data_IF_915337465532
#
_entry.id   IF_915337465532
#
_cell.length_a   1.000
_cell.length_b   1.000
_cell.length_c   1.000
_cell.angle_alpha   90.00
_cell.angle_beta   90.00
_cell.angle_gamma   90.00
#
_symmetry.space_group_name_H-M   'P 1'
#
loop_
_entity.id
_entity.type
_entity.pdbx_description
1 polymer ?
#
# COMPACT_ATOMS: atom_id res chain seq x y z
N UNK A 1 1.05 24.10 -4.85
CA UNK A 1 -0.38 23.55 -4.62
C UNK A 1 -0.05 21.95 -3.76
N UNK A 2 -1.20 21.40 -2.64
CA UNK A 2 -0.99 20.56 -2.19
C UNK A 2 -1.71 19.49 -2.50
N UNK A 3 -0.85 18.11 -2.94
CA UNK A 3 -1.13 17.40 -4.03
C UNK A 3 -2.82 16.89 -3.16
N UNK A 4 -2.61 16.89 -2.20
CA UNK A 4 -3.89 16.17 -1.35
C UNK A 4 -5.04 17.20 -0.18
N UNK A 5 -5.69 16.70 0.11
CA UNK A 5 -6.25 16.83 1.34
C UNK A 5 -7.08 16.91 2.40
N UNK A 6 -6.78 16.64 3.86
CA UNK A 6 -7.23 15.37 4.35
C UNK A 6 -8.40 16.21 4.79
N UNK A 7 -10.01 15.65 4.93
CA UNK A 7 -11.07 15.99 5.12
C UNK A 7 -11.38 16.45 6.65
N UNK A 8 -11.81 17.85 7.01
CA UNK A 8 -11.96 18.83 7.50
C UNK A 8 -13.32 18.67 8.15
N UNK A 9 -14.19 17.94 7.67
CA UNK A 9 -15.65 17.27 8.58
C UNK A 9 -15.62 16.19 9.41
N UNK A 10 -14.46 15.48 9.22
CA UNK A 10 -14.07 14.52 10.44
C UNK A 10 -13.84 15.04 11.76
N UNK A 11 -14.30 14.63 12.85
CA UNK A 11 -14.24 14.08 14.17
C UNK A 11 -13.21 13.49 14.90
N UNK A 12 -12.66 13.78 15.36
CA UNK A 12 -11.30 12.93 16.05
C UNK A 12 -11.89 12.39 17.31
N UNK A 13 -11.87 11.06 17.36
CA UNK A 13 -12.19 10.45 18.63
C UNK A 13 -11.01 10.13 19.59
N UNK A 14 -10.77 10.77 20.72
CA UNK A 14 -9.98 10.68 22.08
C UNK A 14 -10.92 10.40 23.05
N UNK A 15 -10.52 9.49 23.28
CA UNK A 15 -10.68 8.38 24.61
C UNK A 15 -9.58 8.34 25.53
N UNK A 16 -9.69 8.57 27.32
CA UNK A 16 -8.67 8.45 28.03
C UNK A 16 -8.01 8.80 27.83
N UNK A 17 -7.93 9.91 27.09
CA UNK A 17 -6.35 10.74 26.37
C UNK A 17 -5.33 10.60 24.84
N UNK A 18 -6.27 9.17 24.77
CA UNK A 18 -5.56 8.67 23.35
C UNK A 18 -6.03 9.23 21.95
N UNK A 19 -5.55 9.84 21.17
CA UNK A 19 -5.97 10.54 20.15
C UNK A 19 -5.76 9.29 18.76
N UNK A 20 -6.60 9.00 18.42
CA UNK A 20 -6.74 8.14 17.31
C UNK A 20 -7.47 8.53 15.90
N UNK A 21 -6.40 8.23 15.20
CA UNK A 21 -6.38 8.52 13.27
C UNK A 21 -7.74 8.58 13.23
N UNK A 22 -7.58 9.91 12.10
CA UNK A 22 -9.61 10.10 11.48
C UNK A 22 -9.66 9.07 10.89
N UNK A 23 -8.83 8.43 10.31
CA UNK A 23 -9.80 6.68 9.33
C UNK A 23 -10.33 5.97 10.22
N UNK A 24 -9.81 5.62 11.75
CA UNK A 24 -10.43 4.77 12.87
C UNK A 24 -11.58 5.78 13.56
N UNK A 25 -12.65 4.51 13.70
CA UNK A 25 -13.65 4.86 14.22
C UNK A 25 -13.51 3.78 15.52
N UNK A 26 -13.13 3.56 16.58
CA UNK A 26 -13.17 3.19 17.53
C UNK A 26 -14.66 2.43 18.22
N UNK A 27 -14.76 1.40 18.75
CA UNK A 27 -16.38 1.07 19.07
C UNK A 27 -15.73 1.49 20.47
N UNK A 28 -17.15 1.81 21.70
CA UNK A 28 -17.04 2.47 22.70
C UNK A 28 -16.65 2.05 23.76
N UNK A 29 -15.28 2.94 23.82
CA UNK A 29 -14.83 2.48 25.81
C UNK A 29 -13.79 1.48 24.84
N UNK A 30 -13.36 1.56 23.84
CA UNK A 30 -12.14 0.45 23.62
C UNK A 30 -11.13 2.19 23.06
N UNK A 31 -10.16 1.79 24.11
CA UNK A 31 -8.64 2.34 24.15
C UNK A 31 -7.79 1.22 23.94
N UNK A 32 -6.54 1.61 23.31
CA UNK A 32 -5.28 0.72 22.99
C UNK A 32 -4.53 0.87 24.08
N UNK A 33 -3.71 0.26 24.74
CA UNK A 33 -3.16 0.12 25.87
C UNK A 33 -1.33 0.72 25.23
N UNK A 34 -1.11 2.16 25.68
CA UNK A 34 -0.10 2.49 25.21
C UNK A 34 1.02 1.95 25.90
N UNK A 35 2.47 2.14 25.67
CA UNK A 35 3.86 1.62 25.90
C UNK A 35 4.33 0.87 24.92
N UNK A 36 5.42 0.74 25.34
CA UNK A 36 6.13 -0.59 24.24
C UNK A 36 6.47 -1.95 24.90
N UNK A 37 6.53 -2.97 24.49
CA UNK A 37 6.60 -4.24 24.78
C UNK A 37 8.34 -4.68 23.61
N UNK A 38 8.92 -5.69 24.09
CA UNK A 38 9.98 -6.12 22.83
C UNK A 38 10.17 -7.58 23.36
N UNK A 39 9.98 -8.15 21.94
CA UNK A 39 10.46 -9.74 21.13
C UNK A 39 11.85 -10.26 21.03
N UNK A 40 12.27 -10.83 21.73
CA UNK A 40 13.54 -11.38 20.62
C UNK A 40 12.97 -12.72 19.27
N UNK A 41 13.55 -12.24 18.30
CA UNK A 41 13.48 -13.38 17.31
C UNK A 41 14.95 -13.87 17.12
N UNK A 42 14.94 -15.55 17.25
CA UNK A 42 16.32 -16.00 16.57
C UNK A 42 15.98 -16.00 15.32
N UNK A 43 17.41 -15.63 14.44
CA UNK A 43 17.18 -16.13 13.37
C UNK A 43 17.42 -17.46 12.78
N UNK A 44 16.93 -17.42 11.74
CA UNK A 44 16.61 -19.50 11.01
C UNK A 44 16.95 -18.70 9.81
N UNK A 45 18.53 -20.21 10.13
CA UNK A 45 18.65 -20.20 8.32
C UNK A 45 19.81 -18.83 8.08
N UNK A 46 19.64 -18.44 7.34
CA UNK A 46 20.53 -17.17 6.77
C UNK A 46 19.79 -15.83 7.83
N UNK A 47 18.57 -16.12 8.14
CA UNK A 47 18.06 -14.93 8.87
C UNK A 47 18.97 -14.41 10.04
N UNK A 48 19.47 -13.26 10.29
CA UNK A 48 20.28 -13.00 11.57
C UNK A 48 19.22 -12.95 13.11
N UNK A 49 19.61 -12.59 14.22
CA UNK A 49 18.91 -12.19 15.09
C UNK A 49 18.75 -10.56 14.87
N UNK A 50 16.83 -10.63 15.81
CA UNK A 50 16.29 -9.26 15.87
C UNK A 50 16.28 -9.04 16.92
N UNK A 51 15.86 -7.84 17.44
CA UNK A 51 14.84 -7.41 18.34
C UNK A 51 14.00 -6.18 17.86
N UNK A 52 12.86 -6.83 18.10
CA UNK A 52 11.63 -6.37 17.58
C UNK A 52 10.84 -5.33 18.66
N UNK A 53 10.48 -4.07 18.69
CA UNK A 53 9.85 -3.17 19.38
C UNK A 53 8.65 -2.87 18.85
N UNK A 54 7.22 -3.37 19.73
CA UNK A 54 5.98 -3.40 19.55
C UNK A 54 6.00 -1.78 20.29
N UNK A 55 5.29 -0.56 19.93
CA UNK A 55 4.92 0.45 20.70
C UNK A 55 3.42 1.05 19.92
N UNK A 56 3.25 1.32 20.90
CA UNK A 56 1.75 1.97 20.59
C UNK A 56 1.79 3.16 21.57
N UNK A 57 1.68 4.29 21.18
CA UNK A 57 1.07 5.85 21.62
C UNK A 57 0.54 6.69 20.94
N UNK A 58 -0.43 7.51 21.36
CA UNK A 58 -1.16 8.86 20.89
C UNK A 58 -0.71 9.08 19.03
N UNK A 59 -1.66 9.81 18.90
CA UNK A 59 -1.30 10.17 17.59
C UNK A 59 -0.84 11.68 17.55
N UNK A 60 -0.99 12.47 18.70
CA UNK A 60 -0.76 13.95 18.69
C UNK A 60 0.96 13.50 18.86
N UNK A 61 1.81 11.92 19.44
CA UNK A 61 2.94 12.36 20.26
C UNK A 61 3.47 11.57 18.74
N UNK A 62 2.98 10.38 18.42
CA UNK A 62 3.70 9.75 17.22
C UNK A 62 4.46 10.51 16.11
N UNK A 63 4.24 11.54 15.21
CA UNK A 63 4.86 12.18 14.23
C UNK A 63 6.64 12.73 14.84
N UNK A 64 6.59 12.98 16.24
CA UNK A 64 7.96 13.23 16.92
C UNK A 64 8.66 11.98 17.16
N UNK A 65 8.18 11.07 17.64
CA UNK A 65 8.57 9.67 17.87
C UNK A 65 9.15 9.45 16.77
N UNK A 66 8.63 9.04 15.69
CA UNK A 66 8.87 8.83 14.29
C UNK A 66 10.14 9.53 13.76
N UNK A 67 9.96 10.84 13.95
CA UNK A 67 11.16 11.59 13.63
C UNK A 67 12.55 11.32 14.14
N UNK A 68 12.84 10.76 15.59
CA UNK A 68 13.39 10.32 16.41
C UNK A 68 14.54 9.19 15.83
N UNK A 69 12.94 7.86 15.48
CA UNK A 69 13.54 6.58 14.86
C UNK A 69 14.81 6.76 13.54
N UNK A 70 13.35 8.00 12.42
CA UNK A 70 14.60 8.18 11.52
C UNK A 70 15.92 8.57 11.65
N UNK A 71 16.38 9.05 12.96
CA UNK A 71 17.65 9.37 13.17
C UNK A 71 18.31 7.88 12.73
N UNK A 72 18.04 6.61 13.30
CA UNK A 72 18.63 5.60 12.95
C UNK A 72 18.74 4.49 11.77
N UNK A 73 17.81 5.47 10.83
CA UNK A 73 18.36 5.01 9.17
C UNK A 73 19.51 5.54 8.83
N UNK A 74 20.13 4.66 7.95
CA UNK A 74 21.36 4.91 6.86
C UNK A 74 21.34 6.04 6.06
N UNK A 75 22.15 6.42 5.69
CA UNK A 75 22.29 7.55 5.13
C UNK A 75 21.33 7.25 2.95
N UNK A 76 22.04 5.77 2.94
CA UNK A 76 21.77 5.29 1.82
C UNK A 76 20.95 3.98 1.80
N UNK A 77 20.69 3.12 0.56
CA UNK A 77 20.34 1.66 0.96
C UNK A 77 18.74 1.27 1.54
N UNK A 78 17.69 2.62 1.54
CA UNK A 78 16.43 2.91 2.21
C UNK A 78 15.54 1.80 0.99
N UNK A 79 14.80 1.22 1.53
CA UNK A 79 13.51 0.42 1.10
C UNK A 79 12.29 0.67 1.41
N UNK A 80 11.64 1.42 0.40
CA UNK A 80 10.43 1.97 1.62
C UNK A 80 9.11 0.57 1.42
N UNK A 81 8.68 0.41 1.80
CA UNK A 81 7.35 -0.76 2.41
C UNK A 81 6.02 0.22 2.48
N UNK A 82 5.04 -0.76 1.83
CA UNK A 82 3.52 -0.14 1.98
C UNK A 82 2.64 -1.43 1.58
N UNK A 83 1.98 -1.45 2.70
CA UNK A 83 0.84 -2.21 2.57
C UNK A 83 -0.92 -1.77 2.60
N UNK A 84 -1.10 -2.25 1.80
CA UNK A 84 -3.00 -2.06 1.22
C UNK A 84 -3.90 -2.82 1.04
N UNK A 85 -4.87 -2.92 1.30
CA UNK A 85 -6.11 -3.91 1.42
C UNK A 85 -6.17 -4.32 -0.22
N UNK A 86 -5.83 -5.56 -1.05
CA UNK A 86 -6.13 -5.85 -1.88
C UNK A 86 -7.20 -5.53 -2.70
N UNK A 87 -7.48 -5.33 -4.30
CA UNK A 87 -8.82 -5.57 -4.86
C UNK A 87 -8.26 -7.19 -5.57
N UNK A 88 -7.43 -7.95 -5.59
CA UNK A 88 -6.96 -9.18 -6.05
C UNK A 88 -7.92 -9.91 -5.03
N UNK A 89 -8.74 -10.77 -5.96
CA UNK A 89 -10.19 -11.72 -5.57
C UNK A 89 -9.05 -12.46 -5.04
N UNK A 90 -7.80 -13.13 -4.90
CA UNK A 90 -7.55 -14.23 -3.85
C UNK A 90 -6.49 -13.92 -3.06
N UNK A 91 -6.04 -12.60 -2.27
CA UNK A 91 -5.12 -12.09 -1.49
C UNK A 91 -6.34 -11.07 -0.98
N UNK A 92 -5.98 -11.22 0.43
CA UNK A 92 -6.13 -9.77 1.57
C UNK A 92 -5.48 -8.06 1.08
N UNK A 93 -4.13 -8.32 1.32
CA UNK A 93 -3.24 -7.52 0.98
C UNK A 93 -2.48 -7.42 -0.06
N UNK A 94 -1.86 -6.31 -0.42
CA UNK A 94 -0.86 -5.92 -1.34
C UNK A 94 0.18 -5.51 -0.32
N UNK A 95 1.73 -5.96 -0.71
CA UNK A 95 2.74 -5.55 0.08
C UNK A 95 3.46 -5.08 -0.84
N UNK A 96 3.90 -3.59 -1.27
CA UNK A 96 5.28 -2.82 -1.95
C UNK A 96 6.31 -2.86 -1.31
N UNK A 97 7.39 -3.05 -1.77
CA UNK A 97 8.86 -2.94 -1.52
C UNK A 97 9.48 -2.36 -2.45
N UNK A 98 10.31 -1.49 -1.98
CA UNK A 98 11.24 -0.77 -2.64
C UNK A 98 11.99 -1.60 -3.77
N UNK A 99 12.36 -2.15 -5.05
CA UNK A 99 13.18 -2.79 -5.53
C UNK A 99 14.64 -2.64 -5.75
N UNK A 100 15.06 -0.98 -5.60
CA UNK A 100 16.47 -0.43 -4.95
C UNK A 100 16.36 0.77 -4.06
N UNK A 101 17.75 0.36 -3.30
CA UNK A 101 17.84 0.87 -2.79
C UNK A 101 17.89 2.59 -2.87
N UNK A 102 17.15 3.68 -2.20
CA UNK A 102 17.06 4.99 -2.03
C UNK A 102 18.33 5.73 -1.08
N UNK A 103 18.13 6.90 -1.36
CA UNK A 103 18.83 8.13 -0.28
C UNK A 103 17.82 7.76 0.76
N UNK A 104 18.34 8.31 1.93
CA UNK A 104 17.43 8.88 3.05
C UNK A 104 16.83 10.51 3.30
N UNK A 105 17.57 11.37 1.99
CA UNK A 105 16.68 12.65 1.77
C UNK A 105 15.80 12.78 0.97
N UNK A 106 15.64 11.56 0.01
CA UNK A 106 14.59 11.32 -0.77
C UNK A 106 13.46 10.07 -0.20
N UNK A 107 13.64 9.71 0.60
CA UNK A 107 12.85 8.93 1.86
C UNK A 107 12.23 9.70 2.38
N UNK A 108 13.14 11.00 3.28
CA UNK A 108 11.94 11.86 4.15
C UNK A 108 11.81 12.88 3.07
N UNK A 109 11.72 13.35 2.42
CA UNK A 109 11.02 14.43 1.40
C UNK A 109 9.82 13.96 0.99
N UNK A 110 9.88 12.44 0.24
CA UNK A 110 8.53 12.33 0.24
C UNK A 110 7.62 11.52 1.62
N UNK A 111 8.06 11.11 2.91
CA UNK A 111 7.70 10.88 4.12
C UNK A 111 6.81 12.02 4.28
N UNK A 112 7.46 13.10 4.55
CA UNK A 112 6.91 14.37 4.54
C UNK A 112 6.11 15.47 3.84
N UNK A 113 6.09 15.07 2.57
CA UNK A 113 5.05 15.05 2.01
C UNK A 113 3.62 14.60 2.04
N UNK A 114 3.40 13.35 2.32
CA UNK A 114 2.11 12.49 2.47
C UNK A 114 2.28 11.95 3.93
N UNK A 115 2.78 12.59 5.38
CA UNK A 115 2.89 12.16 6.77
C UNK A 115 1.44 12.13 7.07
N UNK A 116 0.87 13.39 6.40
CA UNK A 116 -1.13 13.55 6.96
C UNK A 116 -1.23 12.53 6.61
N UNK A 117 -1.32 12.05 5.26
CA UNK A 117 -1.99 10.45 4.80
C UNK A 117 -1.55 9.28 6.02
N UNK A 118 0.32 9.47 6.02
CA UNK A 118 0.31 7.97 6.69
C UNK A 118 -0.01 7.55 8.36
N UNK A 119 -0.30 9.05 8.87
CA UNK A 119 -0.39 8.90 9.71
C UNK A 119 -2.38 9.30 9.86
N UNK A 120 -2.94 9.15 9.23
CA UNK A 120 -4.74 9.54 9.61
C UNK A 120 -4.85 8.33 8.80
N UNK A 121 -4.80 7.92 8.01
CA UNK A 121 -5.68 7.37 6.90
C UNK A 121 -5.27 5.32 7.14
N UNK A 122 -6.72 4.89 7.90
CA UNK A 122 -6.17 3.08 8.64
C UNK A 122 -6.31 2.39 7.55
N UNK A 123 -6.20 3.02 6.31
CA UNK A 123 -6.76 2.04 4.77
C UNK A 123 -5.10 1.48 4.71
N UNK A 124 -3.96 1.99 4.70
CA UNK A 124 -2.72 1.54 4.46
C UNK A 124 -1.98 1.11 6.37
N UNK A 125 -0.46 0.56 5.99
CA UNK A 125 0.77 0.68 6.55
C UNK A 125 1.33 1.26 5.54
N UNK A 126 2.85 1.78 6.82
CA UNK A 126 3.68 2.10 5.58
C UNK A 126 5.24 1.95 6.43
N UNK A 127 6.06 1.62 5.80
CA UNK A 127 7.31 1.46 6.51
C UNK A 127 8.77 2.05 5.32
N UNK A 128 9.66 1.47 6.38
CA UNK A 128 11.16 1.74 5.37
C UNK A 128 12.05 0.44 6.17
N UNK A 129 12.93 -0.18 5.25
CA UNK A 129 13.79 -1.22 5.67
C UNK A 129 15.08 -0.26 5.10
N UNK A 130 16.33 -0.80 5.94
CA UNK A 130 17.75 -0.69 5.36
C UNK A 130 17.89 -2.04 6.02
N UNK A 131 19.37 -2.63 5.53
CA UNK A 131 19.72 -4.04 5.43
C UNK A 131 21.02 -3.86 6.91
N UNK A 132 22.18 -2.59 6.48
CA UNK A 132 23.32 -2.35 7.03
C UNK A 132 23.29 -0.75 6.90
N UNK A 133 22.80 -1.07 8.56
CA UNK A 133 22.77 -1.52 9.72
C UNK A 133 21.03 -1.58 9.48
N UNK A 134 20.84 -3.07 9.63
CA UNK A 134 19.65 -3.75 9.72
C UNK A 134 18.91 -3.15 10.72
N UNK A 135 17.99 -2.09 10.27
CA UNK A 135 16.79 -1.35 10.90
C UNK A 135 15.10 -1.79 10.07
N UNK A 136 14.41 -1.66 10.16
CA UNK A 136 12.67 -1.31 10.04
C UNK A 136 12.33 -0.98 10.72
N UNK A 137 11.50 -0.05 10.33
CA UNK A 137 10.26 1.25 11.30
C UNK A 137 9.56 0.57 10.22
N UNK A 138 7.83 0.26 11.23
CA UNK A 138 6.63 -0.04 10.08
C UNK A 138 5.68 0.61 10.63
N UNK A 139 4.87 1.40 10.47
CA UNK A 139 3.38 1.68 10.87
C UNK A 139 2.05 1.24 10.45
N UNK A 140 1.71 0.29 11.32
CA UNK A 140 0.97 -0.46 10.86
C UNK A 140 -0.94 0.06 10.92
N UNK A 141 -1.34 -0.21 10.69
CA UNK A 141 -2.93 0.29 9.87
C UNK A 141 -3.42 0.99 11.21
N UNK A 142 -3.48 0.76 12.48
CA UNK A 142 -3.99 1.11 13.67
C UNK A 142 -3.04 2.05 14.12
N UNK A 143 -2.03 2.17 13.75
CA UNK A 143 -0.53 3.27 13.69
C UNK A 143 0.04 2.60 15.35
N UNK A 144 0.13 1.28 15.73
CA UNK A 144 1.17 1.10 16.15
C UNK A 144 2.63 1.00 15.54
N UNK A 145 3.40 1.27 16.04
CA UNK A 145 4.87 1.47 15.35
C UNK A 145 5.84 0.13 15.90
N UNK A 146 5.93 -0.80 14.85
CA UNK A 146 7.11 -1.58 14.95
C UNK A 146 8.45 -0.87 14.45
N UNK A 147 9.45 -1.33 15.28
CA UNK A 147 10.93 -1.18 15.11
C UNK A 147 11.45 -2.27 14.77
N UNK A 148 12.06 -3.11 14.05
CA UNK A 148 13.11 -4.25 13.85
C UNK A 148 14.80 -3.34 13.99
N UNK A 149 15.27 -3.91 15.00
CA UNK A 149 16.76 -3.22 14.77
C UNK A 149 17.43 -4.80 14.90
N UNK A 150 18.83 -4.81 14.88
CA UNK A 150 20.05 -5.70 14.93
C UNK A 150 19.96 -5.46 16.68
N UNK A 151 20.27 -6.94 17.41
CA UNK A 151 20.74 -6.51 18.97
C UNK A 151 21.15 -5.83 19.53
N UNK A 152 22.46 -5.24 18.66
CA UNK A 152 23.32 -3.88 19.28
C UNK A 152 22.95 -2.64 18.77
N UNK A 153 21.83 -2.49 18.30
CA UNK A 153 21.06 -1.29 18.52
C UNK A 153 19.72 -0.82 19.72
N UNK A 154 19.68 -2.29 20.49
CA UNK A 154 18.50 -2.34 21.41
C UNK A 154 18.23 -1.28 22.83
N UNK A 155 19.79 -0.72 22.65
CA UNK A 155 19.87 0.28 23.88
C UNK A 155 19.51 1.60 23.21
N UNK A 156 19.90 1.96 22.06
CA UNK A 156 19.81 2.85 21.26
C UNK A 156 17.79 3.43 21.09
N UNK A 157 17.45 2.09 21.11
CA UNK A 157 15.91 2.07 20.52
C UNK A 157 15.41 2.42 22.12
N UNK A 158 15.72 1.96 22.80
CA UNK A 158 15.43 1.95 24.73
C UNK A 158 15.64 3.62 24.61
N UNK A 159 16.50 4.29 24.51
CA UNK A 159 17.01 5.76 24.61
C UNK A 159 15.87 6.72 24.33
N UNK A 160 15.68 6.14 22.83
CA UNK A 160 14.47 6.93 21.82
C UNK A 160 13.61 7.10 23.12
N UNK A 161 12.49 5.64 23.48
CA UNK A 161 11.50 5.33 24.10
C UNK A 161 11.87 6.46 25.35
N UNK A 162 12.79 5.88 26.21
CA UNK A 162 13.08 6.72 27.87
C UNK A 162 12.58 8.26 27.29
N UNK A 163 13.72 8.62 26.29
CA UNK A 163 13.50 10.36 25.88
C UNK A 163 12.01 11.06 25.23
N UNK A 164 11.10 10.07 24.77
CA UNK A 164 9.79 9.99 24.60
C UNK A 164 8.72 9.78 25.57
N UNK A 165 9.74 9.74 27.07
CA UNK A 165 8.60 8.90 28.40
C UNK A 165 7.30 7.62 27.76
N UNK A 166 7.76 6.81 27.14
CA UNK A 166 7.17 5.81 26.85
C UNK A 166 7.64 4.57 27.62
N UNK A 167 6.89 3.77 28.05
CA UNK A 167 7.27 3.16 29.42
C UNK A 167 6.85 1.49 28.95
N UNK A 168 8.09 0.95 28.53
CA UNK A 168 7.84 -0.68 28.97
C UNK A 168 6.45 -0.96 29.54
N UNK A 169 5.76 -1.85 29.14
CA UNK A 169 4.49 -2.82 29.51
C UNK A 169 4.54 -4.00 29.18
N UNK A 170 3.67 -4.75 29.50
CA UNK A 170 3.47 -6.12 29.78
C UNK A 170 2.73 -6.73 28.01
N UNK A 171 2.01 -5.88 27.84
CA UNK A 171 1.06 -5.77 26.02
C UNK A 171 0.99 -4.44 25.85
N UNK A 172 1.00 -4.27 24.38
CA UNK A 172 0.45 -2.91 24.38
C UNK A 172 -0.54 -3.32 23.19
N UNK A 173 -1.21 -1.87 22.74
CA UNK A 173 -2.52 -2.43 21.86
C UNK A 173 -4.00 -2.71 22.33
N UNK A 174 -4.64 -3.39 21.06
CA UNK A 174 -5.96 -4.07 21.89
C UNK A 174 -6.01 -4.85 23.13
N UNK A 175 -6.10 -5.33 24.28
CA UNK A 175 -6.27 -6.42 24.90
C UNK A 175 -7.90 -7.02 24.61
N UNK A 176 -7.85 -7.31 23.05
CA UNK A 176 -9.09 -8.07 22.42
C UNK A 176 -8.64 -9.27 21.80
N UNK A 177 -10.02 -10.13 21.83
CA UNK A 177 -10.08 -11.27 20.93
C UNK A 177 -10.33 -11.23 19.45
N UNK A 178 -10.00 -11.50 18.36
CA UNK A 178 -10.02 -11.52 17.02
C UNK A 178 -11.53 -11.24 16.64
N UNK A 179 -12.46 -11.68 17.45
CA UNK A 179 -13.59 -11.38 16.96
C UNK A 179 -14.27 -9.92 17.30
N UNK A 180 -13.66 -9.78 18.36
CA UNK A 180 -14.13 -8.00 19.18
C UNK A 180 -13.20 -6.86 18.62
N UNK A 181 -12.44 -7.18 17.43
CA UNK A 181 -11.52 -6.52 16.46
C UNK A 181 -12.95 -5.61 15.45
N UNK A 182 -13.92 -6.88 14.88
CA UNK A 182 -14.90 -6.26 14.70
C UNK A 182 -15.78 -4.28 14.75
N UNK A 183 -15.63 -4.44 16.00
CA UNK A 183 -15.94 -3.28 16.52
C UNK A 183 -14.98 -1.77 15.79
N UNK A 184 -13.81 -2.02 15.51
CA UNK A 184 -13.39 -0.88 14.63
C UNK A 184 -13.84 -0.73 13.07
N UNK A 185 -14.29 0.57 13.06
CA UNK A 185 -14.62 0.85 11.79
C UNK A 185 -13.44 2.03 10.95
N UNK A 186 -13.28 1.60 9.54
CA UNK A 186 -12.41 1.97 9.38
C UNK A 186 -13.26 3.42 7.93
N UNK A 187 -12.89 4.58 7.97
CA UNK A 187 -13.51 5.57 7.02
C UNK A 187 -12.40 6.32 6.32
N UNK A 188 -12.82 6.76 5.28
CA UNK A 188 -11.63 7.34 3.95
C UNK A 188 -11.79 9.03 4.79
N UNK A 189 -10.43 9.14 4.68
CA UNK A 189 -9.67 10.92 5.50
C UNK A 189 -9.52 11.98 4.14
N UNK A 190 -9.53 10.97 2.71
CA UNK A 190 -8.92 12.35 1.85
C UNK A 190 -10.65 12.97 0.78
N UNK A 191 -10.25 14.12 0.83
CA UNK A 191 -11.45 14.82 0.23
C UNK A 191 -11.20 14.22 -1.82
N UNK A 192 -12.40 13.95 -2.23
CA UNK A 192 -12.51 13.67 -3.72
C UNK A 192 -12.79 15.15 -4.29
N UNK A 193 -12.35 15.40 -4.91
CA UNK A 193 -11.73 16.34 -6.03
C UNK A 193 -10.91 16.38 -6.55
N UNK A 194 -11.05 17.10 -8.12
CA UNK A 194 -10.26 16.94 -9.36
C UNK A 194 -9.27 17.45 -8.89
N UNK A 195 -8.33 17.00 -9.62
CA UNK A 195 -6.75 17.26 -9.44
C UNK A 195 -5.95 17.15 -8.28
N UNK A 196 -6.70 16.44 -7.02
CA UNK A 196 -6.06 15.82 -5.73
C UNK A 196 -5.82 14.67 -5.85
N UNK A 197 -5.08 13.96 -5.36
CA UNK A 197 -5.19 13.11 -4.77
C UNK A 197 -6.20 12.27 -3.50
N UNK A 198 -6.86 11.91 -4.30
CA UNK A 198 -8.12 11.55 -3.61
C UNK A 198 -8.56 10.14 -2.89
N UNK A 199 -7.58 9.35 -3.40
CA UNK A 199 -7.40 7.59 -2.49
C UNK A 199 -5.83 7.19 -2.73
N UNK A 200 -6.05 5.67 -2.30
CA UNK A 200 -4.55 5.45 -1.63
C UNK A 200 -4.13 4.82 -3.28
N UNK A 201 -4.48 4.56 -4.43
CA UNK A 201 -4.16 4.33 -5.40
C UNK A 201 -3.47 5.47 -6.22
N UNK A 202 -3.52 6.24 -6.01
CA UNK A 202 -2.93 7.36 -6.57
C UNK A 202 -1.88 7.54 -5.82
N UNK A 203 -1.89 7.63 -4.62
CA UNK A 203 -0.83 7.67 -3.68
C UNK A 203 -0.06 6.95 -4.07
N UNK A 204 -0.10 5.63 -4.39
CA UNK A 204 0.36 4.44 -4.36
C UNK A 204 1.21 4.56 -6.04
N UNK A 205 0.63 5.11 -7.13
CA UNK A 205 1.30 5.47 -8.36
C UNK A 205 2.41 6.22 -7.84
N UNK A 206 2.53 7.33 -6.83
CA UNK A 206 3.42 8.37 -6.73
C UNK A 206 4.27 7.55 -6.05
N UNK A 207 3.85 6.89 -4.95
CA UNK A 207 4.71 6.15 -4.30
C UNK A 207 5.82 4.69 -4.96
N UNK A 208 5.11 4.53 -5.92
CA UNK A 208 5.80 3.06 -7.13
C UNK A 208 7.12 3.95 -7.35
N UNK A 209 6.66 5.96 -8.06
CA UNK A 209 7.96 6.61 -8.69
C UNK A 209 8.85 6.98 -7.55
N UNK A 210 8.35 6.83 -6.24
CA UNK A 210 9.26 7.74 -5.68
C UNK A 210 10.14 6.75 -4.88
N UNK A 211 9.62 6.24 -3.82
CA UNK A 211 10.31 4.60 -3.65
C UNK A 211 10.84 3.43 -4.24
N UNK A 212 10.29 3.45 -5.57
CA UNK A 212 10.92 2.72 -6.16
C UNK A 212 9.59 1.02 -6.06
N UNK A 213 8.47 1.10 -5.59
CA UNK A 213 8.05 0.10 -5.13
C UNK A 213 7.37 -0.50 -6.33
N UNK A 214 7.83 -1.93 -6.02
CA UNK A 214 6.96 -3.39 -6.66
C UNK A 214 6.15 -3.97 -5.98
N UNK A 215 5.43 -4.85 -6.61
CA UNK A 215 4.60 -5.73 -5.68
C UNK A 215 5.06 -6.58 -5.26
N UNK A 216 5.57 -7.23 -4.05
CA UNK A 216 6.17 -7.83 -3.11
C UNK A 216 5.81 -9.59 -3.68
N UNK A 217 5.73 -10.41 -4.74
CA UNK A 217 4.83 -11.43 -5.21
C UNK A 217 5.93 -12.30 -6.24
N UNK A 218 5.90 -13.38 -6.53
CA UNK A 218 6.86 -14.14 -7.61
C UNK A 218 5.78 -13.60 -8.98
N UNK A 219 5.99 -12.61 -9.87
CA UNK A 219 5.13 -12.68 -10.62
C UNK A 219 4.98 -13.87 -11.98
N UNK A 220 6.07 -14.80 -11.92
CA UNK A 220 6.12 -15.57 -12.87
C UNK A 220 5.27 -17.15 -12.24
N UNK A 221 4.72 -16.91 -11.14
CA UNK A 221 3.94 -17.84 -10.35
C UNK A 221 2.54 -17.39 -10.16
N UNK A 222 1.07 -18.20 -9.88
CA UNK A 222 0.09 -18.00 -9.86
C UNK A 222 -0.52 -18.72 -8.16
N UNK A 223 -0.38 -18.20 -7.41
CA UNK A 223 -0.31 -18.44 -5.68
C UNK A 223 -1.31 -17.67 -5.25
N UNK A 224 -2.53 -18.18 -4.47
CA UNK A 224 -3.57 -17.38 -3.58
C UNK A 224 -2.21 -17.05 -2.21
N UNK A 225 -3.06 -15.86 -1.49
CA UNK A 225 -2.69 -15.46 -0.31
C UNK A 225 -1.98 -16.32 0.68
N UNK A 226 -2.53 -17.49 0.54
CA UNK A 226 -1.98 -18.91 1.47
C UNK A 226 -0.57 -19.65 0.40
N UNK A 227 -0.12 -19.01 -0.62
CA UNK A 227 0.63 -20.24 -1.57
C UNK A 227 0.10 -20.97 -2.16
N UNK A 228 -1.12 -21.39 -2.48
CA UNK A 228 -1.91 -22.60 -3.04
C UNK A 228 -1.89 -21.96 -4.23
N UNK A 229 -1.65 -22.92 -5.56
CA UNK A 229 -1.53 -22.91 -6.95
C UNK A 229 -2.54 -22.42 -7.08
N UNK A 230 -3.53 -21.47 -7.64
CA UNK A 230 -4.63 -21.16 -8.22
C UNK A 230 -4.49 -21.71 -9.88
N UNK A 231 -3.58 -21.88 -10.99
CA UNK A 231 -3.35 -22.09 -12.01
C UNK A 231 -4.01 -20.59 -12.75
N UNK A 232 -4.76 -20.96 -13.98
CA UNK A 232 -5.14 -20.03 -14.86
C UNK A 232 -6.43 -19.16 -14.53
N UNK A 233 -5.94 -17.94 -14.34
CA UNK A 233 -7.63 -17.00 -13.44
C UNK A 233 -7.97 -15.79 -14.48
N UNK A 234 -8.89 -15.38 -14.49
CA UNK A 234 -9.23 -13.57 -14.75
C UNK A 234 -8.04 -13.07 -14.21
N UNK A 235 -8.24 -12.29 -15.05
CA UNK A 235 -6.97 -10.80 -14.78
C UNK A 235 -7.88 -9.45 -15.08
N UNK A 236 -8.32 -8.48 -14.37
CA UNK A 236 -8.44 -7.04 -14.90
C UNK A 236 -7.36 -6.41 -14.53
N UNK A 237 -7.27 -5.30 -15.69
CA UNK A 237 -5.97 -4.60 -15.89
C UNK A 237 -6.36 -3.34 -16.49
N UNK A 238 -5.88 -2.22 -15.81
CA UNK A 238 -6.00 -0.53 -16.43
C UNK A 238 -4.40 -0.17 -16.38
N UNK A 239 -4.56 0.48 -18.16
CA UNK A 239 -3.11 0.80 -18.52
C UNK A 239 -3.34 1.96 -19.23
N UNK A 240 -2.36 2.92 -18.89
CA UNK A 240 -2.03 3.85 -19.24
C UNK A 240 -1.55 3.91 -21.01
N UNK A 241 -1.81 4.59 -22.18
CA UNK A 241 -1.56 4.72 -23.30
C UNK A 241 -1.55 6.05 -23.61
N UNK A 242 -0.31 6.28 -24.58
CA UNK A 242 0.13 7.29 -25.09
C UNK A 242 -0.08 7.54 -26.30
N UNK A 243 -0.42 8.62 -27.00
CA UNK A 243 -0.08 8.32 -28.77
C UNK A 243 0.63 9.75 -29.17
N UNK A 244 1.48 9.40 -29.87
CA UNK A 244 2.56 10.82 -30.50
C UNK A 244 2.16 11.09 -32.38
N UNK A 245 1.15 11.94 -31.90
CA UNK A 245 0.68 12.41 -33.44
C UNK A 245 1.63 13.15 -34.15
N UNK A 246 3.10 14.06 -33.04
CA UNK A 246 3.51 14.52 -33.79
C UNK A 246 3.31 15.95 -33.77
N UNK A 247 2.16 16.07 -33.10
CA UNK A 247 1.72 17.93 -32.87
C UNK A 247 1.06 18.00 -31.41
N UNK A 248 0.28 17.02 -30.58
CA UNK A 248 -0.30 16.28 -29.66
C UNK A 248 -0.18 15.61 -29.14
N UNK A 249 0.34 15.21 -27.72
CA UNK A 249 0.43 14.09 -26.99
C UNK A 249 -0.78 14.00 -26.54
N UNK A 250 -1.92 12.95 -26.88
CA UNK A 250 -3.14 12.43 -26.29
C UNK A 250 -2.83 11.40 -25.52
N UNK A 251 -3.57 11.07 -24.21
CA UNK A 251 -3.45 9.86 -23.49
C UNK A 251 -4.55 8.89 -23.32
N UNK A 252 -4.76 8.13 -22.95
CA UNK A 252 -6.33 6.88 -23.20
C UNK A 252 -5.99 6.47 -21.94
N UNK A 253 -7.07 5.48 -21.20
CA UNK A 253 -6.80 4.32 -20.76
C UNK A 253 -7.25 3.57 -21.42
N UNK A 254 -7.05 2.25 -21.12
CA UNK A 254 -7.45 0.98 -21.60
C UNK A 254 -8.32 0.26 -20.32
N UNK A 255 -9.23 -0.32 -20.29
CA UNK A 255 -9.52 -1.28 -19.63
C UNK A 255 -9.32 -2.92 -20.41
N UNK A 256 -8.91 -3.72 -19.89
CA UNK A 256 -8.13 -4.86 -20.22
C UNK A 256 -8.89 -6.36 -19.14
N UNK A 257 -9.42 -7.41 -19.96
CA UNK A 257 -9.60 -8.38 -19.38
C UNK A 257 -8.86 -9.46 -19.70
N UNK A 258 -8.59 -10.81 -19.77
CA UNK A 258 -7.81 -11.41 -19.93
C UNK A 258 -7.65 -12.64 -19.24
N UNK A 259 -7.61 -14.11 -19.49
CA UNK A 259 -6.73 -14.74 -18.90
C UNK A 259 -5.61 -15.48 -18.50
N UNK A 260 -4.92 -15.64 -17.65
CA UNK A 260 -3.44 -15.88 -18.04
C UNK A 260 -2.74 -16.75 -16.22
N UNK A 261 -2.07 -17.45 -16.95
CA UNK A 261 -1.40 -18.66 -15.93
C UNK A 261 -0.63 -17.36 -14.58
N UNK A 262 -0.18 -16.28 -14.80
CA UNK A 262 0.37 -15.43 -13.71
C UNK A 262 0.81 -14.40 -14.21
N UNK A 263 1.22 -13.12 -13.16
CA UNK A 263 1.25 -11.55 -13.88
C UNK A 263 2.21 -11.44 -15.18
N UNK A 264 2.77 -11.97 -14.81
CA UNK A 264 4.10 -11.90 -16.51
C UNK A 264 3.80 -12.36 -17.47
N UNK A 265 2.62 -13.33 -17.83
CA UNK A 265 2.08 -13.72 -18.75
C UNK A 265 1.57 -13.39 -19.37
N UNK A 266 0.22 -12.19 -18.49
CA UNK A 266 -0.93 -11.05 -18.59
C UNK A 266 -0.21 -9.86 -19.61
N UNK A 267 1.31 -9.33 -18.70
CA UNK A 267 1.56 -8.53 -18.76
C UNK A 267 2.30 -8.59 -20.08
N UNK A 268 2.83 -9.64 -20.84
CA UNK A 268 3.51 -10.37 -21.93
C UNK A 268 2.63 -10.26 -23.16
N UNK A 269 0.71 -10.39 -22.70
CA UNK A 269 0.38 -10.73 -23.28
C UNK A 269 -1.18 -9.35 -23.93
N UNK A 270 -0.57 -8.13 -22.45
CA UNK A 270 -1.12 -6.68 -22.53
C UNK A 270 -0.62 -5.98 -23.90
N UNK A 271 1.43 -6.78 -24.08
CA UNK A 271 1.75 -5.97 -24.18
C UNK A 271 1.37 -5.82 -25.77
N UNK A 272 1.67 -7.09 -26.18
CA UNK A 272 1.75 -7.88 -27.66
C UNK A 272 0.02 -7.58 -28.38
N UNK A 273 -0.85 -7.11 -27.44
CA UNK A 273 -2.11 -6.33 -27.93
C UNK A 273 -2.13 -5.21 -27.95
N UNK A 274 -0.82 -4.87 -27.12
CA UNK A 274 -1.18 -2.83 -27.67
C UNK A 274 -0.31 -2.53 -28.61
N UNK A 275 0.94 -3.17 -28.90
CA UNK A 275 1.70 -2.80 -30.17
C UNK A 275 0.86 -3.18 -31.26
N UNK A 276 -0.54 -3.50 -31.48
CA UNK A 276 -1.27 -3.60 -32.44
C UNK A 276 -2.18 -3.03 -32.79
N UNK A 277 -2.36 -2.21 -32.03
CA UNK A 277 -3.62 -0.90 -31.10
C UNK A 277 -2.68 0.61 -31.64
N UNK A 278 -3.01 0.50 -33.29
CA UNK A 278 -2.74 1.55 -33.57
C UNK A 278 -3.35 2.78 -33.52
N UNK A 279 -3.86 3.60 -32.98
CA UNK A 279 -2.17 4.60 -32.99
C UNK A 279 -1.55 4.94 -31.30
N UNK A 280 -1.69 4.05 -30.86
CA UNK A 280 -1.47 3.64 -29.07
C UNK A 280 -0.31 2.92 -28.98
N UNK A 281 0.40 3.47 -27.90
CA UNK A 281 1.36 2.57 -27.34
C UNK A 281 1.65 2.50 -25.84
N UNK A 282 1.93 1.63 -25.45
CA UNK A 282 1.43 1.17 -23.90
C UNK A 282 2.21 2.10 -23.14
N UNK A 283 2.17 3.05 -22.24
CA UNK A 283 2.71 3.72 -21.05
C UNK A 283 3.36 2.94 -20.32
N UNK A 284 2.04 2.65 -19.65
CA UNK A 284 2.45 1.94 -17.89
C UNK A 284 1.00 1.13 -17.80
N UNK A 285 1.17 0.35 -16.49
CA UNK A 285 0.33 -0.79 -16.44
C UNK A 285 0.03 -0.46 -15.07
N UNK A 286 -1.21 0.45 -15.17
CA UNK A 286 -1.39 1.08 -13.81
C UNK A 286 -2.13 0.01 -12.76
N UNK A 287 -3.17 -1.06 -13.21
CA UNK A 287 -3.82 -1.66 -12.12
C UNK A 287 -3.82 -3.18 -13.40
N UNK A 288 -3.03 -3.84 -12.60
CA UNK A 288 -3.24 -5.48 -12.74
C UNK A 288 -3.46 -6.48 -11.29
N UNK A 289 -4.39 -6.84 -11.79
CA UNK A 289 -4.99 -7.84 -10.58
C UNK A 289 -5.93 -8.96 -11.43
N UNK A 290 -5.99 -10.09 -9.87
CA UNK A 290 -6.90 -11.18 -10.44
C UNK A 290 -8.13 -10.75 -10.10
N UNK A 291 -9.61 -11.09 -11.07
CA UNK A 291 -10.76 -10.93 -10.53
C UNK A 291 -11.15 -12.10 -10.79
N UNK A 292 -12.46 -11.96 -9.28
CA UNK A 292 -13.00 -13.22 -9.47
C UNK A 292 -14.25 -13.67 -11.18
N UNK A 293 -14.70 -14.56 -11.38
CA UNK A 293 -14.69 -14.69 -12.76
C UNK A 293 -16.73 -13.58 -12.26
N UNK A 294 -17.18 -14.13 -11.34
CA UNK A 294 -18.60 -13.29 -11.25
C UNK A 294 -18.16 -11.67 -11.08
N UNK A 295 -17.39 -10.75 -11.08
CA UNK A 295 -16.93 -9.56 -11.12
C UNK A 295 -16.70 -8.80 -12.70
N UNK A 296 -16.80 -10.12 -13.43
CA UNK A 296 -16.67 -9.55 -14.76
C UNK A 296 -17.54 -9.04 -15.81
N UNK A 297 -17.32 -7.90 -16.50
CA UNK A 297 -17.64 -7.21 -17.34
C UNK A 297 -18.97 -8.02 -18.08
N UNK A 298 -20.53 -7.69 -18.17
CA UNK A 298 -21.52 -8.42 -18.94
C UNK A 298 -21.32 -8.46 -20.31
N UNK A 299 -19.91 -8.27 -20.97
CA UNK A 299 -19.62 -8.42 -22.69
C UNK A 299 -19.19 -9.94 -22.40
N UNK A 300 -18.26 -9.83 -21.06
CA UNK A 300 -18.18 -11.53 -20.44
C UNK A 300 -18.70 -12.44 -20.15
N UNK A 301 -19.88 -12.47 -19.96
CA UNK A 301 -20.86 -13.17 -19.10
C UNK A 301 -20.61 -14.60 -20.00
N UNK A 302 -20.69 -14.76 -21.23
CA UNK A 302 -19.87 -16.41 -21.87
C UNK A 302 -18.63 -17.15 -21.67
N UNK A 303 -17.94 -16.23 -21.43
CA UNK A 303 -16.74 -16.51 -20.61
C UNK A 303 -16.71 -17.65 -19.60
N UNK A 304 -16.38 -18.76 -19.86
CA UNK A 304 -16.02 -20.02 -19.11
C UNK A 304 -14.98 -20.20 -18.08
N UNK A 305 -15.12 -20.15 -17.10
CA UNK A 305 -14.24 -20.34 -15.99
C UNK A 305 -13.12 -20.89 -16.28
N UNK A 306 -13.20 -22.13 -16.78
CA UNK A 306 -12.06 -22.78 -16.83
C UNK A 306 -11.64 -22.41 -18.65
N UNK A 307 -10.23 -21.88 -18.53
CA UNK A 307 -9.91 -21.63 -20.35
C UNK A 307 -8.74 -22.76 -20.16
N UNK A 308 -8.54 -23.02 -21.42
CA UNK A 308 -7.25 -24.16 -21.91
C UNK A 308 -6.27 -22.78 -21.86
N UNK A 309 -6.35 -22.06 -22.56
CA UNK A 309 -5.23 -21.04 -23.46
C UNK A 309 -5.28 -19.99 -22.36
N UNK A 310 -4.52 -18.78 -22.44
CA UNK A 310 -4.10 -17.79 -22.32
C UNK A 310 -4.63 -16.82 -23.32
N UNK A 311 -5.09 -15.65 -23.05
CA UNK A 311 -5.74 -14.85 -24.09
C UNK A 311 -6.33 -13.52 -23.53
N UNK A 312 -6.50 -12.11 -24.37
CA UNK A 312 -7.17 -11.23 -23.79
C UNK A 312 -8.45 -11.46 -24.47
N UNK A 313 -9.46 -11.02 -24.07
CA UNK A 313 -11.06 -11.19 -24.00
C UNK A 313 -11.57 -10.04 -24.17
N UNK A 314 -11.26 -9.14 -23.78
CA UNK A 314 -11.91 -8.04 -23.78
C UNK A 314 -10.42 -6.72 -23.63
N UNK A 315 -10.73 -5.34 -24.35
CA UNK A 315 -10.31 -4.42 -24.38
C UNK A 315 -11.02 -3.42 -24.74
N UNK A 316 -11.08 -2.42 -24.07
CA UNK A 316 -11.92 -0.88 -24.28
C UNK A 316 -10.88 0.10 -23.65
N UNK A 317 -10.41 0.78 -24.98
CA UNK A 317 -9.69 1.86 -24.55
C UNK A 317 -11.13 3.62 -24.68
N UNK A 318 -10.35 4.40 -23.46
CA UNK A 318 -11.12 5.46 -23.39
C UNK A 318 -10.05 6.69 -23.13
N UNK A 319 -9.88 7.20 -24.69
CA UNK A 319 -9.56 8.66 -25.07
C UNK A 319 -9.60 9.69 -24.39
N UNK A 320 -8.47 10.04 -23.40
CA UNK A 320 -8.68 11.27 -22.53
C UNK A 320 -8.76 12.70 -23.12
N UNK A 321 -10.04 13.32 -23.75
CA UNK A 321 -9.91 15.09 -24.19
C UNK A 321 -9.55 15.73 -22.93
N UNK A 322 -8.19 15.29 -22.19
CA UNK A 322 -7.72 15.91 -21.11
C UNK A 322 -7.57 15.19 -20.11
N UNK A 323 -6.44 16.04 -18.85
CA UNK A 323 -5.94 14.93 -18.04
C UNK A 323 -6.97 14.31 -16.75
N UNK A 324 -6.58 13.29 -17.02
CA UNK A 324 -7.47 12.27 -16.09
C UNK A 324 -7.96 12.62 -14.59
N UNK A 325 -9.36 11.87 -14.63
CA UNK A 325 -9.83 12.05 -13.03
C UNK A 325 -10.89 10.87 -12.61
N UNK A 326 -9.68 10.17 -11.70
CA UNK A 326 -10.72 8.85 -10.99
C UNK A 326 -11.94 9.19 -10.48
N UNK A 327 -12.52 10.52 -10.44
CA UNK A 327 -13.76 10.43 -9.71
C UNK A 327 -14.62 10.51 -10.70
N UNK A 328 -14.59 10.28 -11.88
CA UNK A 328 -15.68 10.32 -13.15
C UNK A 328 -15.89 9.09 -12.78
N UNK A 329 -16.94 8.15 -11.92
CA UNK A 329 -17.58 6.81 -11.74
C UNK A 329 -18.21 7.33 -13.11
N UNK A 330 -18.99 6.10 -14.10
CA UNK A 330 -19.52 6.28 -15.26
C UNK A 330 -21.01 6.36 -14.87
N UNK A 331 -21.59 7.51 -14.71
CA UNK A 331 -23.04 7.55 -14.50
C UNK A 331 -23.63 8.01 -15.78
N UNK A 332 -23.79 6.69 -16.70
CA UNK A 332 -24.49 6.58 -17.51
C UNK A 332 -25.65 5.42 -17.26
N UNK A 333 -26.81 5.83 -16.91
CA UNK A 333 -28.41 4.38 -16.65
C UNK A 333 -28.68 4.20 -17.96
#
# INVERSE_FOLDING_TARGET
>A
MDPFRIRNDLTRVVTDGYAFPLGIVPAAGLVPRQGWTMHWTTGEGDLDDCCTFHIVESLDRLAGLLDAFFLLLPEQELFGILELGSRDAYRAIDIFIGEDGIDRSRFLETWRLFEPIFLEDAGLAVGVNAEEPFVELFLDPDKGLLVHVDPSMQDEVRAILDAHSIHEVPLVGYDLELDDLSGIDIRPVLVQADGLICDVDQLLQDLKHEWLLVLNEDPTTNVDGRGRRIGRTLWHAVVILESDSGEILREAHATIWGTATSRSEMEELITMRMERESPWTLREIYVLDRAAFDDRPVELDSLTPVSELSSIHLVQIDPLDGPWDPGRGSSHG
#
